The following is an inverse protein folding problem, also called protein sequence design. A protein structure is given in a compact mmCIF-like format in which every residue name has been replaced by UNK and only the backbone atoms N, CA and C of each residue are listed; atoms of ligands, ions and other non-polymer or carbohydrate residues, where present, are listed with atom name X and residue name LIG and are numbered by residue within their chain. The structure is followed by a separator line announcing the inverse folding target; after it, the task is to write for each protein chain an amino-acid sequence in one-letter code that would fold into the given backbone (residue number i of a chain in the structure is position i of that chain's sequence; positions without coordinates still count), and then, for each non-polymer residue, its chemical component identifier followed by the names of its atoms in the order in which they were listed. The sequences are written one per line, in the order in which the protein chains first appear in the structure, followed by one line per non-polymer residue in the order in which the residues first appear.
data_IF_082297732489
#
_entry.id   IF_082297732489
#
_cell.length_a   1.000
_cell.length_b   1.000
_cell.length_c   1.000
_cell.angle_alpha   90.00
_cell.angle_beta   90.00
_cell.angle_gamma   90.00
#
_symmetry.space_group_name_H-M   'P 1'
#
loop_
_entity.id
_entity.type
_entity.pdbx_description
1 polymer ?
#
# COMPACT_ATOMS: atom_id res chain seq x y z
N UNK A 1 8.80 -2.29 33.92
CA UNK A 1 9.88 -1.79 33.17
C UNK A 1 10.17 -2.92 31.74
N UNK A 2 10.15 -4.16 32.58
CA UNK A 2 10.31 -5.01 31.15
C UNK A 2 9.56 -5.28 30.24
N UNK A 3 8.33 -5.10 30.46
CA UNK A 3 7.19 -5.17 29.88
C UNK A 3 6.95 -4.47 28.71
N UNK A 4 7.29 -3.10 28.76
CA UNK A 4 7.10 -1.94 28.00
C UNK A 4 8.19 -2.21 26.65
N UNK A 5 9.44 -2.41 27.02
CA UNK A 5 10.32 -2.76 26.54
C UNK A 5 10.32 -3.67 25.47
N UNK A 6 9.52 -4.83 26.17
CA UNK A 6 8.98 -6.14 24.99
C UNK A 6 7.72 -5.39 24.07
N UNK A 7 6.46 -4.70 24.34
CA UNK A 7 5.88 -3.99 24.26
C UNK A 7 5.97 -3.13 22.60
N UNK A 8 7.42 -2.34 23.25
CA UNK A 8 8.03 -1.43 22.02
C UNK A 8 8.99 -2.16 21.06
N UNK A 9 9.39 -3.28 21.43
CA UNK A 9 10.12 -4.19 20.44
C UNK A 9 9.16 -4.47 19.19
N UNK A 10 8.24 -5.03 20.00
CA UNK A 10 6.80 -6.10 19.50
C UNK A 10 6.16 -5.36 17.69
N UNK A 11 6.33 -3.24 18.51
CA UNK A 11 5.98 -2.74 17.48
C UNK A 11 6.79 -2.44 16.52
N UNK A 12 8.02 -2.58 16.79
CA UNK A 12 9.35 -1.88 15.90
C UNK A 12 9.41 -3.48 14.71
N UNK A 13 9.32 -4.68 15.07
CA UNK A 13 9.27 -5.83 14.32
C UNK A 13 7.91 -5.97 13.27
N UNK A 14 6.52 -5.51 13.85
CA UNK A 14 5.30 -5.70 13.20
C UNK A 14 5.65 -3.84 12.18
N UNK A 15 6.21 -3.50 12.25
CA UNK A 15 6.28 -1.93 11.10
C UNK A 15 6.95 -2.47 10.24
N UNK A 16 8.67 -2.93 10.19
CA UNK A 16 9.43 -3.62 9.35
C UNK A 16 9.01 -5.21 9.22
N UNK A 17 8.06 -6.05 9.02
CA UNK A 17 7.47 -7.16 8.54
C UNK A 17 6.26 -6.01 7.49
N UNK A 18 5.70 -5.14 8.09
CA UNK A 18 4.83 -4.23 7.23
C UNK A 18 5.44 -3.73 5.97
N UNK A 19 6.36 -2.97 6.39
CA UNK A 19 7.25 -2.66 4.89
C UNK A 19 7.95 -3.42 4.03
N UNK A 20 8.16 -4.83 4.40
CA UNK A 20 8.77 -5.95 3.42
C UNK A 20 7.32 -6.92 3.21
N UNK A 21 6.43 -6.66 3.47
CA UNK A 21 5.18 -7.07 3.07
C UNK A 21 4.88 -6.08 1.66
N UNK A 22 5.16 -4.70 1.95
CA UNK A 22 4.41 -3.57 0.67
C UNK A 22 5.88 -3.85 -0.14
N UNK A 23 7.04 -3.74 0.32
CA UNK A 23 8.10 -3.83 -0.63
C UNK A 23 7.64 -5.21 -1.94
N UNK A 24 7.76 -6.01 -1.07
CA UNK A 24 7.71 -7.47 -1.72
C UNK A 24 6.66 -7.61 -2.76
N UNK A 25 4.89 -7.23 -2.53
CA UNK A 25 4.30 -7.18 -3.05
C UNK A 25 4.42 -5.93 -4.60
N UNK A 26 4.70 -4.83 -4.20
CA UNK A 26 5.81 -4.11 -5.22
C UNK A 26 6.76 -4.89 -6.26
N UNK A 27 7.75 -5.75 -5.43
CA UNK A 27 8.16 -6.12 -6.84
C UNK A 27 7.68 -7.18 -7.50
N UNK A 28 6.66 -7.58 -7.12
CA UNK A 28 6.09 -8.99 -7.82
C UNK A 28 4.72 -8.49 -9.01
N UNK A 29 4.50 -6.92 -8.48
CA UNK A 29 3.78 -6.74 -9.42
C UNK A 29 4.26 -6.02 -10.45
N UNK A 30 5.92 -5.71 -10.50
CA UNK A 30 7.05 -5.28 -11.49
C UNK A 30 7.70 -6.49 -11.86
N UNK A 31 7.83 -7.41 -11.41
CA UNK A 31 8.16 -8.75 -12.39
C UNK A 31 6.85 -9.53 -13.86
N UNK A 32 5.47 -8.73 -13.83
CA UNK A 32 4.64 -9.37 -14.25
C UNK A 32 4.60 -8.03 -15.37
N UNK A 33 5.73 -7.25 -16.15
CA UNK A 33 5.64 -6.40 -16.90
C UNK A 33 6.27 -6.85 -18.61
N UNK A 34 7.12 -8.37 -18.85
CA UNK A 34 8.01 -8.24 -19.88
C UNK A 34 7.13 -9.23 -20.92
N UNK A 35 5.81 -9.63 -20.95
CA UNK A 35 5.20 -10.84 -21.62
C UNK A 35 3.66 -10.39 -22.00
N UNK A 36 3.62 -9.92 -23.47
CA UNK A 36 2.03 -9.96 -24.07
C UNK A 36 1.91 -8.09 -24.57
N UNK A 37 2.31 -8.21 -25.68
CA UNK A 37 1.29 -7.50 -26.76
C UNK A 37 0.28 -8.71 -26.87
N UNK A 38 -0.77 -7.36 -26.37
CA UNK A 38 -2.46 -7.44 -26.84
C UNK A 38 -2.99 -6.62 -26.57
N UNK A 39 -3.78 -5.57 -27.10
CA UNK A 39 -4.67 -4.18 -27.24
C UNK A 39 -5.74 -5.38 -26.22
N UNK A 40 -5.97 -5.13 -24.88
CA UNK A 40 -7.01 -4.73 -23.99
C UNK A 40 -7.07 -3.56 -22.75
N UNK A 41 -7.19 -3.01 -23.39
CA UNK A 41 -7.32 -1.53 -21.98
C UNK A 41 -8.67 -1.72 -21.73
N UNK A 42 -8.91 -2.77 -20.42
CA UNK A 42 -9.68 -3.20 -19.86
C UNK A 42 -9.51 -2.29 -18.44
N UNK A 43 -8.78 -0.85 -18.34
CA UNK A 43 -9.24 -0.14 -17.25
C UNK A 43 -10.51 -0.47 -16.81
N UNK A 44 -10.64 -1.30 -15.79
CA UNK A 44 -12.22 -1.77 -15.60
C UNK A 44 -11.96 -0.10 -14.27
N UNK A 45 -12.20 1.33 -14.62
CA UNK A 45 -12.34 2.20 -13.75
C UNK A 45 -14.07 2.38 -13.73
N UNK A 46 -14.30 1.58 -12.73
CA UNK A 46 -15.88 1.96 -12.15
C UNK A 46 -15.89 2.74 -11.04
N UNK A 47 -17.24 3.02 -10.69
CA UNK A 47 -17.27 4.17 -9.62
C UNK A 47 -18.17 3.13 -8.79
N UNK A 48 -17.96 2.45 -7.75
CA UNK A 48 -18.84 1.25 -6.71
C UNK A 48 -19.59 2.75 -5.63
N UNK A 49 -21.19 2.58 -5.39
CA UNK A 49 -21.91 3.35 -4.11
C UNK A 49 -21.33 2.44 -2.81
N UNK A 50 -20.86 2.85 -2.32
CA UNK A 50 -20.80 2.74 -0.86
C UNK A 50 -22.19 3.08 -0.29
N UNK A 51 -23.10 3.24 -0.46
CA UNK A 51 -24.44 3.74 0.06
C UNK A 51 -24.48 5.02 -0.60
N UNK A 52 -24.80 6.18 -0.32
CA UNK A 52 -24.90 7.66 -0.90
C UNK A 52 -23.35 8.02 -1.23
N UNK A 53 -22.22 7.33 -1.01
CA UNK A 53 -21.04 7.92 -1.22
C UNK A 53 -20.04 7.07 -2.92
N UNK A 54 -20.47 7.60 -3.59
CA UNK A 54 -19.53 7.26 -4.95
C UNK A 54 -18.03 6.99 -4.54
N UNK A 55 -17.25 5.46 -4.14
CA UNK A 55 -16.24 5.48 -4.64
C UNK A 55 -15.33 5.10 -5.70
N UNK A 56 -14.42 5.79 -6.36
CA UNK A 56 -13.56 5.35 -7.43
C UNK A 56 -13.05 4.30 -7.42
N UNK A 57 -13.48 3.24 -8.04
CA UNK A 57 -12.45 1.91 -7.99
C UNK A 57 -12.04 1.24 -9.04
N UNK A 58 -10.67 0.63 -9.26
CA UNK A 58 -10.19 0.14 -10.06
C UNK A 58 -8.97 1.34 -10.84
N UNK A 59 -8.23 1.40 -9.87
CA UNK A 59 -7.11 1.88 -10.57
C UNK A 59 -6.55 1.44 -11.60
N UNK A 60 -5.42 1.86 -12.68
CA UNK A 60 -4.82 0.86 -13.79
C UNK A 60 -2.84 1.04 -12.72
N UNK A 61 -2.09 -0.09 -13.02
CA UNK A 61 -1.17 0.22 -12.24
C UNK A 61 0.12 1.13 -12.14
N UNK A 62 -0.29 1.77 -12.77
CA UNK A 62 -0.17 3.77 -12.32
C UNK A 62 -0.84 4.01 -10.83
N UNK A 63 -2.47 4.00 -10.99
CA UNK A 63 -3.03 4.91 -9.98
C UNK A 63 -2.81 3.77 -8.35
N UNK A 64 -2.53 2.18 -8.72
CA UNK A 64 -2.14 1.37 -7.81
C UNK A 64 -0.65 2.21 -7.12
N UNK A 65 0.52 2.13 -7.65
CA UNK A 65 1.88 2.93 -7.65
C UNK A 65 1.46 3.67 -6.85
N UNK A 66 0.91 5.11 -7.18
CA UNK A 66 0.72 6.17 -6.79
C UNK A 66 0.09 6.11 -4.87
N UNK A 67 -1.40 5.21 -5.17
CA UNK A 67 -1.55 5.18 -3.84
C UNK A 67 -1.02 4.41 -2.91
N UNK A 68 0.33 3.42 -3.41
CA UNK A 68 1.08 2.92 -2.80
C UNK A 68 2.02 3.72 -2.08
N UNK A 69 2.85 4.76 -3.09
CA UNK A 69 3.93 5.88 -2.28
C UNK A 69 2.82 6.49 -1.79
N UNK A 70 1.47 7.10 -1.89
CA UNK A 70 1.29 7.93 -0.70
C UNK A 70 0.96 7.21 0.74
N UNK A 71 0.33 5.82 0.76
CA UNK A 71 0.46 5.31 1.65
C UNK A 71 1.67 5.13 2.56
N UNK A 72 2.45 4.97 2.06
CA UNK A 72 3.93 4.57 2.70
C UNK A 72 3.96 6.65 3.59
N UNK A 73 3.79 7.25 1.94
CA UNK A 73 4.37 8.86 3.08
C UNK A 73 3.50 9.10 4.21
N UNK A 74 2.16 8.30 3.97
CA UNK A 74 1.18 8.98 5.03
C UNK A 74 1.66 8.04 6.60
N UNK A 75 2.44 7.12 6.45
CA UNK A 75 2.12 5.98 7.56
C UNK A 75 4.09 6.67 8.21
N UNK A 76 4.81 7.24 7.13
CA UNK A 76 6.26 8.05 7.74
C UNK A 76 5.71 9.06 8.19
N UNK A 77 4.75 9.94 7.65
CA UNK A 77 4.27 11.28 8.54
C UNK A 77 3.32 10.83 9.87
N UNK A 78 2.78 9.93 10.21
CA UNK A 78 2.69 9.47 11.12
C UNK A 78 3.19 9.60 12.38
N UNK A 79 4.31 8.35 11.58
CA UNK A 79 5.65 7.76 13.03
C UNK A 79 6.57 9.23 12.90
N UNK A 80 6.50 10.42 12.49
CA UNK A 80 7.07 11.14 12.70
C UNK A 80 6.12 12.18 13.74
N UNK A 81 5.34 12.14 13.64
CA UNK A 81 4.22 12.48 14.66
C UNK A 81 3.55 12.19 15.81
N UNK A 82 3.45 11.27 16.19
CA UNK A 82 3.12 10.00 16.81
C UNK A 82 3.98 9.56 17.49
N UNK A 83 5.36 9.69 16.95
CA UNK A 83 6.60 8.83 18.01
C UNK A 83 7.56 9.61 18.55
N UNK A 84 7.74 10.84 17.63
CA UNK A 84 7.90 12.05 18.56
C UNK A 84 7.04 12.96 19.64
#
# INVERSE_FOLDING_TARGET
MQTAVLLQSLGWILILLGILFVCFYAFSTIGESTSEDSETHTQSKGIIFLGPIPIVWGYGKKGWMIAGVLAIILVFVWIIFFLY
#
